data_IF_264624056091
#
_entry.id   IF_264624056091
#
_cell.length_a   1.000
_cell.length_b   1.000
_cell.length_c   1.000
_cell.angle_alpha   90.00
_cell.angle_beta   90.00
_cell.angle_gamma   90.00
#
_symmetry.space_group_name_H-M   'P 1'
#
loop_
_entity.id
_entity.type
_entity.pdbx_description
1 polymer ?
#
# COMPACT_ATOMS: atom_id res chain seq x y z
N UNK A 1 51.70 -6.98 76.39
CA UNK A 1 50.84 -7.49 77.47
C UNK A 1 49.70 -7.16 77.12
N UNK A 2 48.36 -7.52 77.17
CA UNK A 2 46.79 -8.04 77.30
C UNK A 2 46.29 -6.79 76.46
N UNK A 3 45.56 -6.99 75.20
CA UNK A 3 44.14 -7.30 75.72
C UNK A 3 43.01 -6.39 75.12
N UNK A 4 42.52 -6.19 73.81
CA UNK A 4 40.79 -6.25 73.77
C UNK A 4 39.90 -6.45 74.69
N UNK A 5 39.03 -6.07 75.26
CA UNK A 5 38.05 -5.75 74.29
C UNK A 5 36.97 -4.85 74.01
N UNK A 6 36.14 -4.67 72.43
CA UNK A 6 34.67 -5.44 72.58
C UNK A 6 33.79 -5.13 73.78
N UNK A 7 32.42 -4.50 73.15
CA UNK A 7 30.75 -4.68 73.59
C UNK A 7 31.01 -3.73 74.33
N UNK A 8 29.56 -2.76 73.81
CA UNK A 8 27.96 -3.17 73.70
C UNK A 8 27.20 -3.09 74.32
N UNK A 9 25.91 -2.38 74.20
CA UNK A 9 24.90 -2.21 74.70
C UNK A 9 24.64 -0.82 75.95
N UNK A 10 23.61 -0.07 76.01
CA UNK A 10 22.41 -0.49 75.41
C UNK A 10 21.46 1.41 76.06
N UNK A 11 21.02 1.51 74.92
CA UNK A 11 19.02 2.62 75.32
C UNK A 11 19.70 3.52 76.31
N UNK A 12 19.18 5.02 75.69
CA UNK A 12 17.70 5.22 76.03
C UNK A 12 17.69 7.29 75.69
N UNK A 13 16.38 7.56 74.99
CA UNK A 13 16.04 8.76 75.04
C UNK A 13 15.91 9.69 74.07
N UNK A 14 15.04 9.12 72.35
CA UNK A 14 14.35 10.01 72.11
C UNK A 14 14.28 11.98 71.85
N UNK A 15 14.30 12.12 70.71
CA UNK A 15 13.40 12.99 70.17
C UNK A 15 12.80 12.91 68.65
N UNK A 16 11.73 13.10 69.15
CA UNK A 16 10.26 12.75 67.80
C UNK A 16 10.55 13.98 66.87
N UNK A 17 10.37 13.25 65.46
CA UNK A 17 10.23 14.00 64.32
C UNK A 17 8.90 13.37 63.31
N UNK A 18 7.65 13.60 63.83
CA UNK A 18 6.71 12.82 63.14
C UNK A 18 6.93 13.02 61.40
N UNK A 19 7.03 12.01 60.55
CA UNK A 19 5.87 11.80 59.23
C UNK A 19 6.36 12.41 57.85
N UNK A 20 6.08 11.72 57.01
CA UNK A 20 5.20 10.69 56.56
C UNK A 20 6.39 9.54 55.89
N UNK A 21 6.13 7.96 55.64
CA UNK A 21 6.15 7.31 54.66
C UNK A 21 5.37 7.93 53.58
N UNK A 22 5.99 7.90 52.27
CA UNK A 22 5.09 6.94 51.21
C UNK A 22 5.89 6.10 49.86
N UNK A 23 5.70 5.17 50.15
CA UNK A 23 6.14 3.65 49.25
C UNK A 23 6.72 3.78 48.08
N UNK A 24 8.24 3.50 47.97
CA UNK A 24 8.81 2.48 46.58
C UNK A 24 8.49 2.43 45.05
N UNK A 25 9.06 2.23 44.66
CA UNK A 25 9.33 2.07 43.57
C UNK A 25 10.64 2.33 42.96
N UNK A 26 11.69 1.09 43.13
CA UNK A 26 13.27 1.12 42.36
C UNK A 26 12.20 0.58 41.31
N UNK A 27 12.88 1.18 39.91
CA UNK A 27 13.42 0.77 38.70
C UNK A 27 15.09 1.51 37.95
N UNK A 28 16.10 0.78 38.19
CA UNK A 28 17.16 0.79 37.68
C UNK A 28 17.08 0.45 36.16
N UNK A 29 17.72 1.23 35.25
CA UNK A 29 18.09 0.99 34.17
C UNK A 29 18.34 -0.09 33.97
N UNK A 30 17.67 -1.04 32.43
CA UNK A 30 18.34 -1.83 31.68
C UNK A 30 17.57 -1.98 30.41
N UNK A 31 18.55 -1.49 29.73
CA UNK A 31 18.76 -1.84 28.01
C UNK A 31 17.32 -2.23 27.24
N UNK A 32 17.01 -0.93 25.80
CA UNK A 32 16.88 -1.25 24.54
C UNK A 32 16.92 -2.76 24.61
N UNK A 33 16.14 -3.90 24.53
CA UNK A 33 16.15 -4.98 23.83
C UNK A 33 15.06 -4.85 22.78
N UNK A 34 15.23 -5.14 21.25
CA UNK A 34 14.48 -4.78 20.49
C UNK A 34 13.42 -5.81 20.63
N UNK A 35 12.14 -4.99 20.16
CA UNK A 35 11.05 -5.77 19.89
C UNK A 35 11.46 -7.17 18.30
N UNK A 36 11.79 -8.44 18.53
CA UNK A 36 11.85 -9.18 17.82
C UNK A 36 10.61 -9.50 17.40
N UNK A 37 10.27 -8.77 15.98
CA UNK A 37 9.72 -9.09 15.05
C UNK A 37 9.75 -10.69 14.47
N UNK A 38 8.69 -11.68 14.76
CA UNK A 38 8.69 -12.63 14.61
C UNK A 38 9.20 -12.54 12.94
N UNK A 39 10.11 -13.61 12.70
CA UNK A 39 10.85 -13.74 10.90
C UNK A 39 9.47 -13.61 10.02
N UNK A 40 9.69 -12.31 9.06
CA UNK A 40 8.89 -12.55 7.94
C UNK A 40 9.08 -13.56 6.65
N UNK A 41 8.69 -15.26 7.19
CA UNK A 41 9.07 -16.34 6.13
C UNK A 41 8.86 -16.15 4.86
N UNK A 42 7.80 -14.93 4.48
CA UNK A 42 7.62 -14.84 2.93
C UNK A 42 8.91 -14.24 2.74
N UNK A 43 9.16 -13.12 2.82
CA UNK A 43 10.64 -12.46 2.93
C UNK A 43 12.08 -13.43 2.38
N UNK A 44 11.84 -14.10 4.01
CA UNK A 44 13.19 -15.32 3.34
C UNK A 44 12.89 -16.55 2.62
N UNK A 45 11.94 -16.52 2.49
CA UNK A 45 11.57 -17.58 0.79
C UNK A 45 11.78 -16.96 -0.03
N UNK A 46 11.83 -15.68 -0.49
CA UNK A 46 11.82 -14.78 -1.12
C UNK A 46 13.24 -14.26 -1.56
N UNK A 47 13.81 -14.55 -0.45
CA UNK A 47 15.68 -14.18 -0.32
C UNK A 47 16.12 -15.67 -0.60
N UNK A 48 16.06 -16.63 -0.47
CA UNK A 48 16.54 -18.10 -0.42
C UNK A 48 16.40 -18.79 -1.91
N UNK A 49 15.39 -18.69 -2.47
CA UNK A 49 14.78 -18.17 -4.02
C UNK A 49 15.70 -17.58 -4.79
N UNK A 50 15.73 -15.88 -4.04
CA UNK A 50 16.81 -15.47 -5.05
C UNK A 50 18.30 -15.74 -5.36
N UNK A 51 18.66 -16.40 -4.21
CA UNK A 51 20.12 -17.33 -4.03
C UNK A 51 20.20 -17.85 -4.95
N UNK A 52 19.09 -19.16 -4.78
CA UNK A 52 19.45 -20.35 -5.91
C UNK A 52 18.84 -20.20 -7.24
N UNK A 53 18.45 -19.03 -7.86
CA UNK A 53 18.32 -18.63 -8.98
C UNK A 53 19.65 -18.20 -8.94
N UNK A 54 20.67 -16.94 -8.50
CA UNK A 54 21.36 -17.04 -8.66
C UNK A 54 22.92 -17.71 -8.71
N UNK A 55 22.48 -18.77 -8.09
CA UNK A 55 23.40 -20.18 -8.30
C UNK A 55 23.60 -21.03 -9.35
N UNK A 56 22.09 -20.78 -9.91
CA UNK A 56 22.02 -21.72 -11.06
C UNK A 56 21.60 -20.86 -12.48
N UNK A 57 22.00 -19.53 -12.38
CA UNK A 57 22.15 -18.67 -13.67
C UNK A 57 21.86 -18.85 -14.59
N UNK A 58 23.16 -19.68 -15.23
CA UNK A 58 23.65 -20.10 -16.42
C UNK A 58 22.09 -21.25 -16.89
N UNK A 59 21.39 -21.70 -16.00
CA UNK A 59 19.93 -22.62 -17.34
C UNK A 59 18.85 -21.44 -17.29
N UNK A 60 18.94 -20.39 -16.73
CA UNK A 60 17.94 -19.45 -16.51
C UNK A 60 18.52 -18.43 -17.35
N UNK A 61 19.67 -17.66 -17.65
CA UNK A 61 19.81 -16.35 -18.45
C UNK A 61 19.44 -16.45 -19.85
N UNK A 62 19.23 -17.27 -20.50
CA UNK A 62 18.22 -17.50 -21.64
C UNK A 62 16.73 -17.10 -21.79
N UNK A 63 16.40 -17.64 -20.75
CA UNK A 63 15.10 -17.11 -20.47
C UNK A 63 14.90 -15.70 -20.22
N UNK A 64 15.68 -15.26 -18.81
CA UNK A 64 15.83 -14.01 -18.29
C UNK A 64 15.79 -12.98 -19.86
N UNK A 65 16.65 -13.14 -20.92
CA UNK A 65 17.43 -12.16 -22.10
C UNK A 65 16.42 -12.15 -22.89
N UNK A 66 15.37 -12.98 -23.03
CA UNK A 66 14.26 -13.29 -23.75
C UNK A 66 13.07 -12.88 -23.56
N UNK A 67 12.38 -12.72 -22.33
CA UNK A 67 11.39 -12.18 -21.47
C UNK A 67 11.30 -10.40 -20.77
N UNK A 68 12.46 -10.28 -20.56
CA UNK A 68 12.93 -9.08 -19.87
C UNK A 68 13.38 -8.01 -21.04
N UNK A 69 12.36 -7.08 -20.79
CA UNK A 69 12.63 -6.38 -22.62
C UNK A 69 12.18 -4.85 -22.38
N UNK A 70 12.18 -4.09 -23.20
CA UNK A 70 11.42 -2.31 -22.77
C UNK A 70 9.57 -2.60 -22.64
N UNK A 71 8.82 -3.34 -23.09
CA UNK A 71 7.17 -4.08 -22.74
C UNK A 71 6.89 -4.33 -21.67
N UNK A 72 8.38 -5.52 -21.34
CA UNK A 72 7.94 -6.27 -19.98
C UNK A 72 9.37 -6.39 -19.38
N UNK A 73 9.09 -5.87 -18.17
CA UNK A 73 10.53 -5.75 -16.97
C UNK A 73 10.30 -7.17 -16.38
N UNK A 74 9.60 -7.79 -16.64
CA UNK A 74 9.56 -9.45 -15.35
C UNK A 74 9.46 -11.08 -15.92
N UNK A 75 9.65 -11.89 -15.51
CA UNK A 75 9.55 -13.30 -15.76
C UNK A 75 8.87 -14.19 -14.46
N UNK A 76 7.43 -15.36 -14.74
CA UNK A 76 6.69 -15.74 -13.88
C UNK A 76 7.74 -16.41 -13.52
N UNK A 77 8.20 -16.24 -11.80
CA UNK A 77 9.03 -17.09 -11.06
C UNK A 77 8.51 -18.43 -11.12
N UNK A 78 7.40 -19.14 -11.18
CA UNK A 78 6.97 -20.68 -11.44
C UNK A 78 7.89 -21.20 -13.06
N UNK A 79 7.86 -20.10 -14.06
CA UNK A 79 8.66 -20.59 -15.31
C UNK A 79 9.57 -21.24 -14.70
N UNK A 80 10.88 -20.13 -14.32
CA UNK A 80 12.06 -19.97 -14.10
C UNK A 80 12.09 -21.26 -13.06
N UNK A 81 11.65 -21.48 -11.99
CA UNK A 81 11.83 -22.82 -11.46
C UNK A 81 11.97 -24.00 -12.12
N UNK A 82 10.74 -23.98 -12.91
CA UNK A 82 10.56 -25.20 -14.02
C UNK A 82 11.93 -25.98 -14.49
N UNK A 83 12.54 -24.61 -15.09
CA UNK A 83 13.63 -24.53 -15.56
C UNK A 83 14.46 -25.25 -15.31
N UNK A 84 14.90 -25.02 -14.03
CA UNK A 84 15.90 -25.45 -13.08
C UNK A 84 15.93 -26.53 -12.40
N UNK A 85 14.48 -27.16 -12.55
CA UNK A 85 14.09 -28.76 -11.88
C UNK A 85 14.51 -29.12 -10.69
N UNK A 86 14.17 -28.17 -9.77
CA UNK A 86 14.36 -28.56 -8.56
C UNK A 86 13.05 -28.69 -7.34
N UNK A 87 12.94 -29.47 -7.37
CA UNK A 87 11.59 -29.91 -6.90
C UNK A 87 11.45 -28.96 -5.19
N UNK A 88 12.75 -29.28 -4.44
CA UNK A 88 12.25 -28.28 -3.01
C UNK A 88 12.00 -26.40 -3.84
N UNK A 89 12.88 -26.09 -4.43
CA UNK A 89 12.75 -24.57 -4.99
C UNK A 89 11.01 -24.35 -5.76
N UNK A 90 10.75 -25.22 -6.38
CA UNK A 90 9.47 -25.89 -7.26
C UNK A 90 8.70 -25.60 -6.07
N UNK A 91 8.70 -26.09 -4.92
CA UNK A 91 7.96 -26.20 -4.11
C UNK A 91 7.92 -24.72 -2.86
N UNK A 92 8.89 -24.44 -2.67
CA UNK A 92 9.24 -23.05 -2.05
C UNK A 92 8.57 -22.07 -3.06
N UNK A 93 8.57 -22.03 -3.84
CA UNK A 93 8.01 -20.83 -4.66
C UNK A 93 6.37 -21.02 -4.88
N UNK A 94 5.99 -21.69 -4.98
CA UNK A 94 4.42 -22.24 -4.98
C UNK A 94 3.88 -21.92 -3.48
N UNK A 95 4.92 -22.01 -2.33
CA UNK A 95 4.51 -22.20 -0.97
C UNK A 95 4.22 -20.22 -0.98
N UNK A 96 5.10 -19.50 -1.29
CA UNK A 96 5.66 -18.28 -1.18
C UNK A 96 4.74 -17.44 -1.78
N UNK A 97 4.12 -18.32 -2.96
CA UNK A 97 2.62 -17.92 -3.90
C UNK A 97 1.75 -17.63 -2.88
N UNK A 98 1.47 -18.52 -2.29
CA UNK A 98 0.24 -18.70 -1.56
C UNK A 98 0.30 -18.06 -0.35
N UNK A 99 1.79 -17.61 0.17
CA UNK A 99 1.79 -16.08 1.64
C UNK A 99 1.40 -15.10 1.04
N UNK A 100 1.89 -14.66 -0.44
CA UNK A 100 1.52 -13.35 -0.94
C UNK A 100 -0.06 -13.31 -0.76
N UNK A 101 -0.64 -14.45 -1.64
CA UNK A 101 -2.27 -14.09 -1.94
C UNK A 101 -3.07 -13.93 -0.29
N UNK A 102 -1.95 -15.01 0.54
CA UNK A 102 -2.66 -14.59 1.71
C UNK A 102 -2.67 -13.35 2.81
N UNK A 103 -1.56 -12.86 2.61
CA UNK A 103 -1.21 -12.10 3.05
C UNK A 103 -2.08 -10.45 2.71
N UNK A 104 -2.20 -10.84 1.50
CA UNK A 104 -2.68 -9.16 1.03
C UNK A 104 -4.80 -9.82 0.75
N UNK A 105 -4.74 -10.72 0.96
CA UNK A 105 -6.58 -10.60 1.23
C UNK A 105 -6.53 -11.15 -0.03
N UNK A 106 -6.18 -11.61 -0.80
CA UNK A 106 -6.91 -12.34 -2.76
C UNK A 106 -7.38 -13.62 -2.67
N UNK A 107 -8.64 -13.54 -2.38
CA UNK A 107 -9.39 -14.61 -2.44
C UNK A 107 -9.49 -15.14 -3.87
N UNK A 108 -9.77 -14.50 -4.62
CA UNK A 108 -10.01 -15.04 -5.91
C UNK A 108 -8.10 -14.57 -6.45
N UNK A 109 -7.29 -15.83 -6.79
CA UNK A 109 -6.17 -16.23 -7.45
C UNK A 109 -5.93 -15.56 -8.59
N UNK A 110 -5.58 -14.20 -8.82
CA UNK A 110 -5.32 -14.10 -10.40
C UNK A 110 -4.34 -14.80 -10.69
N UNK A 111 -3.93 -15.21 -11.63
CA UNK A 111 -2.26 -15.97 -12.32
C UNK A 111 -0.92 -15.38 -11.84
N UNK A 112 -0.49 -16.19 -11.66
CA UNK A 112 1.24 -16.13 -11.17
C UNK A 112 1.50 -14.85 -10.78
N UNK A 113 1.70 -14.29 -9.30
CA UNK A 113 2.03 -13.12 -8.80
C UNK A 113 3.74 -12.97 -8.61
N UNK A 114 4.22 -14.10 -7.92
CA UNK A 114 5.76 -14.07 -8.10
C UNK A 114 6.46 -13.73 -9.25
N UNK A 115 7.60 -12.91 -9.36
CA UNK A 115 8.06 -13.06 -10.71
C UNK A 115 9.57 -12.49 -10.38
N UNK A 116 10.54 -12.76 -11.48
CA UNK A 116 11.60 -11.78 -11.34
C UNK A 116 11.94 -11.32 -12.20
N UNK A 117 12.18 -9.66 -12.09
CA UNK A 117 12.08 -8.88 -12.66
C UNK A 117 13.74 -7.84 -12.75
N UNK A 118 13.54 -7.09 -13.61
CA UNK A 118 14.89 -6.20 -13.64
C UNK A 118 14.64 -5.05 -12.53
N UNK A 119 15.29 -4.83 -11.86
CA UNK A 119 15.47 -3.74 -10.90
C UNK A 119 15.11 -2.28 -11.38
N UNK A 120 15.42 -1.98 -12.67
CA UNK A 120 15.44 -0.26 -13.19
C UNK A 120 15.69 -0.77 -14.83
N UNK A 121 14.42 0.02 -15.28
CA UNK A 121 14.66 -0.37 -17.27
C UNK A 121 16.09 0.21 -17.73
N UNK A 122 16.48 1.12 -17.14
CA UNK A 122 17.82 1.57 -17.26
C UNK A 122 19.20 0.21 -17.41
N UNK A 123 18.85 -0.68 -16.82
CA UNK A 123 20.08 -1.49 -16.72
C UNK A 123 19.92 -2.30 -17.79
N UNK A 124 18.88 -2.40 -18.72
CA UNK A 124 18.49 -3.57 -20.00
C UNK A 124 19.71 -3.49 -20.78
N UNK A 125 20.32 -2.82 -21.25
CA UNK A 125 21.45 -2.61 -21.74
C UNK A 125 22.60 -3.70 -21.46
N UNK A 126 22.46 -3.19 -20.30
CA UNK A 126 23.80 -4.47 -19.37
C UNK A 126 23.35 -6.24 -19.58
N UNK A 127 21.93 -6.24 -19.75
CA UNK A 127 21.29 -7.52 -19.73
C UNK A 127 21.84 -8.14 -21.43
N UNK A 128 21.68 -7.27 -22.26
CA UNK A 128 21.72 -7.40 -23.81
C UNK A 128 23.18 -7.45 -23.85
N UNK A 129 23.91 -6.76 -23.03
CA UNK A 129 25.71 -6.86 -23.25
C UNK A 129 26.08 -8.43 -22.26
N UNK A 130 25.51 -8.86 -21.38
CA UNK A 130 25.58 -9.99 -21.01
C UNK A 130 26.44 -9.71 -19.66
N UNK A 131 26.38 -8.68 -19.48
CA UNK A 131 27.19 -8.16 -18.01
C UNK A 131 26.73 -9.41 -16.66
N UNK A 132 27.15 -9.76 -15.88
CA UNK A 132 27.21 -10.79 -14.95
C UNK A 132 26.17 -9.86 -13.92
N UNK A 133 25.12 -10.45 -13.63
CA UNK A 133 23.62 -9.66 -12.82
C UNK A 133 23.73 -9.79 -11.51
N UNK A 134 23.56 -9.15 -10.51
CA UNK A 134 23.08 -9.29 -9.18
C UNK A 134 21.76 -10.19 -8.76
N UNK A 135 21.61 -10.59 -7.92
CA UNK A 135 19.98 -11.46 -7.43
C UNK A 135 19.53 -10.52 -6.06
N UNK A 136 18.75 -10.38 -5.74
CA UNK A 136 18.24 -9.71 -4.75
C UNK A 136 16.45 -9.93 -4.80
N UNK A 137 15.75 -9.67 -3.65
CA UNK A 137 14.27 -10.13 -2.99
C UNK A 137 14.03 -9.04 -2.81
N UNK A 138 12.21 -8.81 -3.02
CA UNK A 138 11.57 -7.55 -2.80
C UNK A 138 11.36 -7.76 -1.31
N UNK A 139 11.73 -6.81 -0.42
CA UNK A 139 11.91 -6.48 0.79
C UNK A 139 10.58 -5.24 1.42
N UNK A 140 9.87 -6.41 2.07
CA UNK A 140 9.22 -5.32 2.86
C UNK A 140 10.03 -3.91 4.01
N UNK A 141 9.50 -2.44 3.90
CA UNK A 141 9.42 -1.56 4.82
C UNK A 141 11.27 -1.02 4.28
N UNK A 142 11.40 -1.11 2.91
CA UNK A 142 12.93 -0.96 2.72
C UNK A 142 13.07 0.59 2.79
N UNK A 143 14.21 1.44 3.60
CA UNK A 143 14.33 2.87 3.58
C UNK A 143 15.85 3.26 3.23
N UNK A 144 16.05 4.67 3.27
CA UNK A 144 16.87 5.07 2.57
C UNK A 144 17.86 4.78 4.25
N UNK A 145 19.42 4.87 3.61
CA UNK A 145 20.37 3.98 4.47
C UNK A 145 20.14 2.29 5.06
N UNK A 146 19.19 1.57 4.68
CA UNK A 146 19.16 0.51 4.63
C UNK A 146 20.24 -0.64 3.84
N UNK A 147 20.43 -1.87 4.09
CA UNK A 147 21.50 -2.71 3.62
C UNK A 147 20.41 -3.61 2.82
N UNK A 148 21.11 -4.13 1.42
CA UNK A 148 20.28 -4.47 0.78
C UNK A 148 21.07 -5.96 0.59
N UNK A 149 20.62 -7.28 0.99
CA UNK A 149 20.95 -8.68 0.56
C UNK A 149 21.16 -9.04 -1.26
N UNK A 150 21.78 -8.83 -1.55
CA UNK A 150 22.38 -9.32 -2.68
C UNK A 150 23.20 -10.64 -3.40
N UNK A 151 23.23 -11.51 -4.84
CA UNK A 151 23.37 -12.73 -4.40
C UNK A 151 24.44 -12.23 -5.68
N UNK A 152 25.49 -12.33 -6.11
CA UNK A 152 26.12 -12.48 -7.44
C UNK A 152 25.65 -13.93 -8.41
N UNK A 153 26.47 -13.63 -9.41
CA UNK A 153 26.09 -15.04 -10.46
C UNK A 153 26.51 -16.32 -9.91
N UNK A 154 26.72 -16.45 -9.30
CA UNK A 154 27.27 -17.63 -8.17
C UNK A 154 26.67 -17.84 -6.95
N UNK A 155 25.99 -17.31 -6.22
CA UNK A 155 24.81 -17.12 -5.12
C UNK A 155 25.66 -16.57 -3.53
N UNK A 156 27.51 -16.04 -4.20
CA UNK A 156 27.56 -15.66 -3.03
C UNK A 156 27.10 -13.98 -2.38
N UNK A 157 27.01 -14.06 -1.25
CA UNK A 157 26.17 -12.36 -0.58
C UNK A 157 27.02 -11.49 -0.78
N UNK A 158 26.21 -10.33 -1.11
CA UNK A 158 26.93 -8.69 -1.78
C UNK A 158 26.09 -8.11 -0.75
N UNK A 159 26.73 -7.19 0.04
CA UNK A 159 25.83 -6.22 0.69
C UNK A 159 25.79 -5.09 -0.37
N UNK A 160 24.36 -4.87 -0.86
CA UNK A 160 24.10 -3.36 -1.20
C UNK A 160 23.48 -2.23 -0.45
N UNK A 161 22.99 -1.21 -0.59
CA UNK A 161 22.88 -0.02 -0.14
C UNK A 161 21.59 0.36 -1.33
N UNK A 162 20.33 0.70 -0.28
CA UNK A 162 19.27 1.08 -0.76
C UNK A 162 19.13 2.84 -1.44
N UNK A 163 20.07 3.19 -0.79
CA UNK A 163 20.61 5.14 -1.49
C UNK A 163 21.56 4.52 -2.58
N UNK A 164 21.84 3.56 -3.48
CA UNK A 164 22.81 3.55 -4.57
C UNK A 164 22.52 2.63 -4.96
N UNK A 165 22.22 2.69 -6.30
CA UNK A 165 21.81 1.39 -6.85
C UNK A 165 22.85 1.27 -7.62
N UNK A 166 22.97 -0.41 -8.09
CA UNK A 166 24.20 -0.88 -8.56
C UNK A 166 24.22 -0.76 -9.96
N UNK A 167 25.40 -0.91 -10.79
CA UNK A 167 26.01 -0.33 -12.06
C UNK A 167 25.68 -1.34 -13.24
N UNK A 168 25.62 -2.83 -12.24
CA UNK A 168 25.33 -3.52 -13.06
C UNK A 168 23.63 -4.13 -13.22
N UNK A 169 23.39 -5.39 -13.90
CA UNK A 169 22.06 -5.67 -13.66
C UNK A 169 21.60 -6.54 -12.39
N UNK A 170 20.33 -6.14 -11.89
CA UNK A 170 19.83 -6.53 -10.40
C UNK A 170 18.67 -7.03 -11.09
N UNK A 171 18.39 -8.04 -11.19
CA UNK A 171 16.76 -9.46 -10.78
C UNK A 171 16.76 -9.15 -9.13
N UNK A 172 15.36 -8.78 -9.43
CA UNK A 172 14.73 -8.88 -8.24
C UNK A 172 13.85 -9.93 -8.11
N UNK A 173 13.67 -10.96 -7.19
CA UNK A 173 12.59 -12.20 -6.87
C UNK A 173 11.19 -11.44 -5.97
N UNK A 174 10.43 -11.18 -6.62
CA UNK A 174 8.88 -10.31 -6.12
C UNK A 174 7.94 -10.16 -6.54
N UNK A 175 7.06 -9.42 -5.95
CA UNK A 175 5.52 -9.60 -6.68
C UNK A 175 5.44 -8.91 -7.82
N UNK A 176 4.40 -8.76 -8.99
CA UNK A 176 3.77 -8.27 -9.70
C UNK A 176 3.02 -7.55 -9.22
N UNK A 177 3.45 -5.84 -8.63
CA UNK A 177 2.87 -5.21 -7.86
C UNK A 177 1.86 -4.66 -8.60
N UNK A 178 1.65 -4.38 -9.77
CA UNK A 178 0.85 -3.76 -10.84
C UNK A 178 -0.44 -4.88 -10.79
N UNK A 179 0.11 -5.70 -10.60
CA UNK A 179 -0.71 -7.25 -11.09
C UNK A 179 -1.70 -7.20 -9.49
N UNK A 180 -0.71 -7.30 -8.41
CA UNK A 180 -1.25 -7.74 -7.25
C UNK A 180 -2.39 -6.24 -6.91
N UNK A 181 -1.93 -5.28 -6.96
CA UNK A 181 -2.69 -3.93 -6.90
C UNK A 181 -4.17 -4.18 -7.92
N UNK A 182 -3.67 -4.56 -9.29
CA UNK A 182 -5.35 -4.29 -9.96
C UNK A 182 -6.68 -6.04 -9.40
N UNK A 183 -5.70 -6.95 -8.74
CA UNK A 183 -6.35 -7.82 -7.58
C UNK A 183 -6.94 -7.29 -7.20
N UNK A 184 -6.73 -6.55 -5.62
CA UNK A 184 -6.54 -6.07 -4.53
C UNK A 184 -7.36 -4.32 -4.99
N UNK A 185 -7.89 -3.67 -5.76
CA UNK A 185 -9.11 -2.84 -6.07
C UNK A 185 -10.00 -3.73 -6.70
N UNK A 186 -10.07 -4.95 -7.43
CA UNK A 186 -11.02 -5.28 -7.61
C UNK A 186 -11.87 -6.45 -6.30
N UNK A 187 -10.73 -6.89 -5.43
CA UNK A 187 -10.94 -7.56 -3.95
C UNK A 187 -11.82 -6.40 -3.19
N UNK A 188 -11.91 -5.04 -3.50
CA UNK A 188 -11.88 -4.04 -2.62
C UNK A 188 -13.68 -3.80 -3.01
N UNK A 189 -13.15 -3.52 -4.27
CA UNK A 189 -15.00 -3.02 -4.95
C UNK A 189 -15.92 -3.84 -4.66
N UNK A 190 -15.56 -4.93 -4.56
CA UNK A 190 -16.38 -6.52 -4.45
C UNK A 190 -17.08 -6.40 -3.08
N UNK A 191 -16.03 -5.76 -1.96
CA UNK A 191 -16.18 -5.47 -0.80
C UNK A 191 -17.91 -4.35 -0.68
N UNK A 192 -17.29 -3.11 -1.47
CA UNK A 192 -18.05 -1.91 -1.35
C UNK A 192 -19.54 -2.61 -2.04
N UNK A 193 -19.23 -3.48 -3.04
CA UNK A 193 -20.46 -3.44 -4.08
C UNK A 193 -21.54 -4.36 -3.16
N UNK A 194 -20.47 -5.81 -2.24
CA UNK A 194 -21.28 -6.41 -1.20
C UNK A 194 -22.46 -5.75 -0.39
N UNK A 195 -21.39 -4.68 0.32
CA UNK A 195 -21.99 -3.75 1.57
C UNK A 195 -23.29 -3.35 0.88
N UNK A 196 -23.53 -2.58 -0.92
CA UNK A 196 -24.46 -2.02 -1.20
C UNK A 196 -25.60 -3.10 -1.76
N UNK A 197 -25.12 -4.23 -1.87
CA UNK A 197 -26.16 -5.28 -1.79
C UNK A 197 -26.80 -5.49 -0.44
N UNK A 198 -26.00 -5.90 0.12
CA UNK A 198 -26.82 -6.20 1.87
C UNK A 198 -27.54 -5.21 2.47
N UNK A 199 -27.20 -3.88 2.02
CA UNK A 199 -28.35 -3.05 2.79
C UNK A 199 -28.99 -2.18 1.83
N UNK A 200 -29.83 -3.26 0.70
CA UNK A 200 -30.68 -3.29 -0.07
C UNK A 200 -32.00 -4.38 0.18
N UNK A 201 -31.14 -5.53 1.12
CA UNK A 201 -32.59 -6.23 1.29
C UNK A 201 -32.82 -6.20 2.83
N UNK A 202 -32.25 -5.26 3.81
CA UNK A 202 -32.35 -4.97 5.24
C UNK A 202 -33.80 -3.65 5.30
N UNK A 203 -33.84 -2.62 4.20
CA UNK A 203 -34.69 -1.80 4.54
C UNK A 203 -35.61 -1.20 3.57
N UNK A 204 -37.05 -0.45 4.56
CA UNK A 204 -38.07 0.01 3.43
C UNK A 204 -37.21 0.92 2.19
N UNK A 205 -37.73 0.53 1.10
CA UNK A 205 -37.41 1.80 -0.08
C UNK A 205 -37.51 3.44 -0.23
N UNK A 206 -36.66 3.39 0.24
CA UNK A 206 -37.17 5.36 0.00
C UNK A 206 -37.02 5.73 -1.52
N UNK A 207 -37.52 6.09 -2.14
CA UNK A 207 -37.87 6.06 -3.44
C UNK A 207 -36.58 7.41 -3.62
N UNK A 208 -35.70 7.18 -4.45
CA UNK A 208 -34.77 7.87 -5.38
C UNK A 208 -34.76 7.61 -6.66
N UNK A 209 -36.05 7.67 -7.45
CA UNK A 209 -35.43 6.91 -8.96
C UNK A 209 -34.63 8.01 -9.46
N UNK A 210 -34.18 7.25 -10.55
CA UNK A 210 -33.54 8.31 -11.47
C UNK A 210 -34.00 9.16 -11.92
N UNK A 211 -33.39 10.50 -12.60
CA UNK A 211 -33.92 11.50 -13.04
C UNK A 211 -34.29 10.92 -14.33
N UNK A 212 -35.54 10.69 -14.48
CA UNK A 212 -35.68 10.50 -16.12
C UNK A 212 -35.83 11.45 -17.02
N UNK A 213 -35.10 11.72 -17.70
CA UNK A 213 -34.81 12.85 -18.96
C UNK A 213 -33.25 12.88 -19.12
N UNK A 214 -32.35 12.32 -18.82
CA UNK A 214 -31.01 12.31 -18.86
C UNK A 214 -30.80 12.01 -20.16
N UNK A 215 -29.97 12.56 -21.68
CA UNK A 215 -29.57 12.46 -22.50
C UNK A 215 -28.12 11.51 -22.53
N UNK A 216 -27.53 12.36 -21.33
CA UNK A 216 -25.69 12.12 -21.30
C UNK A 216 -25.98 11.68 -19.54
N UNK A 217 -24.86 11.03 -19.69
CA UNK A 217 -24.28 10.87 -18.14
C UNK A 217 -23.20 11.69 -17.83
N UNK A 218 -23.09 12.52 -16.90
CA UNK A 218 -22.27 13.39 -16.51
C UNK A 218 -20.98 12.92 -15.76
N UNK A 219 -20.11 12.60 -16.00
CA UNK A 219 -18.30 12.58 -15.48
C UNK A 219 -17.48 13.96 -15.33
N UNK A 220 -16.43 13.53 -14.04
CA UNK A 220 -14.89 14.03 -14.09
C UNK A 220 -14.28 13.29 -14.46
N UNK A 221 -13.44 14.33 -15.26
CA UNK A 221 -12.05 13.71 -16.63
C UNK A 221 -10.49 13.94 -15.73
N UNK A 222 -9.95 13.65 -15.71
CA UNK A 222 -8.64 13.57 -14.72
C UNK A 222 -7.70 13.91 -16.82
N UNK A 223 -6.62 14.90 -16.56
CA UNK A 223 -6.54 15.55 -17.33
C UNK A 223 -5.33 15.45 -17.30
N UNK A 224 -4.71 15.45 -16.44
CA UNK A 224 -3.48 15.89 -15.86
C UNK A 224 -2.93 15.49 -14.47
N UNK A 225 -1.84 14.76 -14.55
CA UNK A 225 -1.65 14.09 -12.72
C UNK A 225 0.20 14.54 -13.08
N UNK A 226 0.48 14.79 -11.97
CA UNK A 226 2.00 14.55 -11.38
C UNK A 226 2.12 14.27 -9.71
N UNK A 227 3.36 14.07 -9.34
CA UNK A 227 3.59 13.45 -7.93
C UNK A 227 5.12 14.08 -7.90
N UNK A 228 5.17 14.60 -6.50
CA UNK A 228 6.37 14.96 -6.45
C UNK A 228 7.47 14.31 -5.63
N UNK A 229 6.70 13.24 -4.95
CA UNK A 229 7.94 12.80 -4.05
C UNK A 229 6.16 11.15 -3.69
N UNK A 230 7.57 9.91 -4.74
CA UNK A 230 6.61 8.86 -4.81
C UNK A 230 6.98 8.00 -3.83
N UNK A 231 7.61 8.34 -2.49
CA UNK A 231 8.04 7.45 -1.58
C UNK A 231 9.12 6.27 -1.62
N UNK A 232 9.55 5.85 -2.90
CA UNK A 232 9.69 4.46 -2.93
C UNK A 232 11.14 4.56 -3.17
N UNK A 233 11.71 3.69 -2.85
CA UNK A 233 13.44 3.03 -2.66
C UNK A 233 13.61 2.83 -4.36
N UNK A 234 14.86 2.53 -5.09
CA UNK A 234 14.73 2.30 -6.37
C UNK A 234 14.45 0.40 -6.64
N UNK A 235 14.61 -0.40 -4.72
CA UNK A 235 14.44 -1.88 -5.10
C UNK A 235 12.78 -1.92 -5.04
N UNK A 236 12.35 -0.75 -4.37
CA UNK A 236 10.39 -1.22 -4.36
C UNK A 236 9.72 -1.36 -5.72
N UNK A 237 9.90 -0.66 -6.74
CA UNK A 237 9.90 -0.89 -8.16
C UNK A 237 9.45 0.29 -8.64
N UNK A 238 8.41 0.41 -9.56
CA UNK A 238 7.45 1.48 -9.97
C UNK A 238 6.34 2.16 -9.13
N UNK A 239 6.01 3.68 -8.48
CA UNK A 239 5.06 3.37 -7.87
C UNK A 239 3.42 2.78 -8.65
N UNK A 240 2.81 2.55 -7.84
CA UNK A 240 1.60 2.02 -7.32
C UNK A 240 0.19 2.79 -7.17
N UNK A 241 0.01 3.97 -7.66
CA UNK A 241 -1.28 4.91 -7.04
C UNK A 241 -2.03 4.38 -7.90
N UNK A 242 -3.35 4.38 -6.70
CA UNK A 242 -4.80 4.25 -7.20
C UNK A 242 -5.77 5.55 -5.96
N UNK A 243 -6.93 5.45 -7.19
CA UNK A 243 -7.89 6.83 -6.39
C UNK A 243 -8.86 6.43 -5.64
N UNK A 244 -9.42 6.09 -4.50
CA UNK A 244 -10.39 6.42 -3.58
C UNK A 244 -11.37 7.35 -3.48
N UNK A 245 -12.65 7.55 -4.47
CA UNK A 245 -13.49 8.62 -4.52
C UNK A 245 -14.76 8.44 -3.60
N UNK A 246 -14.74 8.78 -3.16
CA UNK A 246 -15.74 8.55 -1.55
C UNK A 246 -16.46 10.15 -1.49
N UNK A 247 -18.21 9.50 -1.61
CA UNK A 247 -19.10 10.20 -1.26
C UNK A 247 -20.48 9.32 -0.24
N UNK A 248 -21.65 10.69 -0.78
CA UNK A 248 -22.91 9.92 -0.08
C UNK A 248 -23.91 9.27 -1.44
N UNK A 249 -24.56 8.32 -1.19
CA UNK A 249 -24.81 7.79 -2.06
C UNK A 249 -26.30 7.99 -2.96
N UNK A 250 -26.71 8.29 -3.89
CA UNK A 250 -28.06 9.24 -4.57
C UNK A 250 -29.29 8.66 -3.89
N UNK A 251 -29.60 7.62 -3.43
CA UNK A 251 -30.42 6.92 -3.05
C UNK A 251 -30.80 6.41 -1.82
N UNK A 252 -29.74 6.55 -1.08
CA UNK A 252 -29.67 6.66 0.60
C UNK A 252 -28.75 7.22 1.64
N UNK A 253 -28.74 7.26 2.57
CA UNK A 253 -27.86 7.85 3.42
C UNK A 253 -26.86 6.78 4.09
N UNK A 254 -26.01 6.72 2.50
CA UNK A 254 -25.01 5.79 3.16
C UNK A 254 -24.02 5.78 2.49
N UNK A 255 -22.32 6.01 2.48
CA UNK A 255 -21.83 6.44 1.63
C UNK A 255 -21.38 5.72 0.52
N UNK A 256 -20.78 6.00 -0.42
CA UNK A 256 -20.44 5.21 -1.64
C UNK A 256 -19.00 5.55 -2.43
N UNK A 257 -18.52 4.69 -2.02
CA UNK A 257 -17.04 4.64 -2.74
C UNK A 257 -16.82 4.18 -4.28
N UNK A 258 -15.59 4.23 -5.12
CA UNK A 258 -15.30 3.92 -6.04
C UNK A 258 -13.49 3.67 -6.08
N UNK A 259 -12.85 2.97 -6.77
CA UNK A 259 -11.67 2.78 -6.78
C UNK A 259 -11.30 3.37 -8.01
N UNK A 260 -10.23 3.56 -8.65
CA UNK A 260 -9.42 4.12 -9.87
C UNK A 260 -8.28 4.08 -9.86
N UNK A 261 -7.84 2.22 -10.84
CA UNK A 261 -6.63 2.50 -11.12
C UNK A 261 -6.03 3.14 -11.52
N UNK A 262 -4.62 3.87 -10.77
CA UNK A 262 -3.27 5.03 -11.99
C UNK A 262 -2.47 4.06 -12.58
N UNK A 263 -2.32 3.15 -13.53
CA UNK A 263 -1.44 2.45 -13.41
C UNK A 263 -0.61 3.12 -14.57
N UNK A 264 -0.41 4.24 -14.67
CA UNK A 264 0.62 4.78 -15.39
C UNK A 264 1.43 5.86 -14.91
N UNK A 265 1.18 6.29 -13.36
CA UNK A 265 1.71 7.25 -12.93
C UNK A 265 2.58 6.25 -11.68
N UNK A 266 4.24 5.78 -12.39
CA UNK A 266 4.98 5.28 -12.11
C UNK A 266 6.03 6.01 -11.09
N UNK A 267 6.15 7.31 -11.46
CA UNK A 267 7.18 8.26 -11.43
C UNK A 267 6.91 9.17 -10.80
N UNK A 268 7.51 9.61 -9.56
CA UNK A 268 7.53 11.42 -9.49
C UNK A 268 8.63 12.16 -10.34
N UNK A 269 8.16 13.69 -10.44
CA UNK A 269 8.61 14.64 -10.89
C UNK A 269 8.03 14.49 -13.18
N UNK A 270 7.11 13.36 -13.13
CA UNK A 270 6.65 13.22 -14.35
C UNK A 270 5.27 13.30 -14.94
N UNK A 271 4.66 14.39 -15.38
CA UNK A 271 3.50 14.81 -15.72
C UNK A 271 2.85 13.85 -16.80
N UNK A 272 1.43 13.37 -16.86
CA UNK A 272 0.85 12.25 -17.48
C UNK A 272 -0.45 13.25 -17.99
N UNK A 273 -0.56 12.25 -18.96
CA UNK A 273 -1.78 13.13 -19.77
C UNK A 273 -3.10 11.96 -20.12
N UNK A 274 -3.81 11.52 -19.09
CA UNK A 274 -4.10 10.25 -18.98
C UNK A 274 -5.82 10.24 -19.66
N UNK A 275 -6.33 10.89 -19.64
CA UNK A 275 -7.63 11.53 -20.00
C UNK A 275 -8.86 10.04 -19.58
N UNK A 276 -8.37 9.94 -18.62
CA UNK A 276 -9.35 9.36 -17.72
C UNK A 276 -10.69 9.34 -16.70
N UNK A 277 -11.79 9.00 -16.29
CA UNK A 277 -12.65 8.89 -15.72
C UNK A 277 -12.06 8.36 -14.48
N UNK A 278 -12.76 10.24 -13.56
CA UNK A 278 -12.31 9.85 -11.99
C UNK A 278 -13.81 9.61 -11.12
N UNK A 279 -14.73 10.40 -12.05
CA UNK A 279 -15.85 10.70 -11.18
C UNK A 279 -16.86 9.90 -11.82
N UNK A 280 -17.71 9.30 -11.67
CA UNK A 280 -19.15 8.81 -12.29
C UNK A 280 -20.51 9.57 -11.40
N UNK A 281 -21.20 10.63 -12.04
CA UNK A 281 -21.60 11.09 -11.02
C UNK A 281 -23.00 10.90 -10.86
N UNK A 282 -23.59 9.82 -11.66
CA UNK A 282 -24.93 8.57 -11.29
C UNK A 282 -24.49 8.13 -9.84
N UNK A 283 -23.33 8.14 -9.63
CA UNK A 283 -23.05 7.15 -7.99
C UNK A 283 -23.07 8.32 -6.68
N UNK A 284 -23.25 9.67 -6.66
CA UNK A 284 -22.92 10.29 -6.21
C UNK A 284 -24.09 11.56 -6.00
N UNK A 285 -24.69 10.95 -4.61
CA UNK A 285 -25.83 12.74 -3.92
C UNK A 285 -25.00 13.78 -4.20
N UNK A 286 -25.71 14.81 -4.45
CA UNK A 286 -25.72 16.08 -4.38
C UNK A 286 -24.64 16.99 -5.48
N UNK A 287 -24.13 15.86 -6.31
CA UNK A 287 -23.08 16.52 -6.94
C UNK A 287 -21.78 16.47 -6.64
N UNK A 288 -21.22 15.99 -5.46
CA UNK A 288 -20.22 16.51 -4.53
C UNK A 288 -19.62 14.72 -4.17
N UNK A 289 -18.16 15.06 -4.30
CA UNK A 289 -17.17 13.74 -3.87
C UNK A 289 -15.57 14.21 -3.39
N UNK A 290 -15.03 13.18 -3.06
CA UNK A 290 -13.77 13.56 -3.10
C UNK A 290 -12.70 12.70 -3.29
N UNK A 291 -11.51 13.40 -3.31
CA UNK A 291 -10.66 11.94 -4.31
C UNK A 291 -9.47 11.99 -3.28
N UNK A 292 -9.01 10.34 -2.87
CA UNK A 292 -7.86 10.71 -1.91
C UNK A 292 -7.17 9.58 -2.96
N UNK A 293 -5.62 10.17 -3.14
CA UNK A 293 -4.68 9.57 -3.64
C UNK A 293 -3.67 8.48 -2.92
N UNK A 294 -3.88 7.22 -3.31
CA UNK A 294 -3.28 6.46 -2.70
C UNK A 294 -2.06 5.64 -2.94
N UNK A 295 -0.98 5.76 -2.55
CA UNK A 295 0.39 4.66 -3.26
C UNK A 295 0.04 2.72 -2.29
N UNK A 296 -0.08 2.42 -3.31
CA UNK A 296 0.21 0.78 -2.75
C UNK A 296 1.50 0.23 -1.93
N UNK A 297 1.30 -0.36 -0.63
CA UNK A 297 2.27 -0.57 0.10
C UNK A 297 2.16 -2.82 -0.48
N UNK A 298 3.28 -3.18 -0.40
CA UNK A 298 3.64 -4.56 -0.25
C UNK A 298 3.33 -5.14 0.69
N UNK A 299 2.35 -5.13 1.82
CA UNK A 299 2.04 -5.64 2.61
C UNK A 299 0.23 -5.01 3.07
N UNK A 300 -0.27 -3.92 1.74
CA UNK A 300 -2.00 -4.06 2.31
C UNK A 300 -2.87 -5.08 1.85
N UNK A 301 -3.90 -5.62 3.10
CA UNK A 301 -4.42 -6.39 3.12
C UNK A 301 -6.11 -5.62 2.41
N UNK A 302 -6.06 -6.28 0.61
CA UNK A 302 -7.13 -5.07 0.30
C UNK A 302 -8.77 -4.98 1.09
N UNK A 303 -8.69 -6.61 0.90
CA UNK A 303 -9.88 -7.28 2.05
C UNK A 303 -9.95 -6.53 2.95
N UNK A 304 -9.36 -6.59 4.18
CA UNK A 304 -9.56 -5.79 5.53
C UNK A 304 -9.16 -4.24 5.02
N UNK A 305 -8.65 -3.75 4.77
CA UNK A 305 -8.45 -2.15 4.54
C UNK A 305 -10.20 -2.31 4.03
N UNK A 306 -10.80 -2.39 2.81
CA UNK A 306 -11.83 -1.71 2.32
C UNK A 306 -13.38 -2.30 3.57
N UNK A 307 -13.28 -3.45 4.09
CA UNK A 307 -13.96 -3.34 5.50
C UNK A 307 -14.03 -2.60 6.32
N UNK A 308 -12.84 -1.98 6.78
CA UNK A 308 -12.76 -0.61 8.15
C UNK A 308 -13.04 0.33 7.05
N UNK A 309 -12.68 0.68 5.96
CA UNK A 309 -13.11 2.02 5.17
C UNK A 309 -14.68 2.21 5.36
N UNK A 310 -15.33 0.93 4.75
CA UNK A 310 -16.54 0.97 4.80
C UNK A 310 -17.53 1.21 5.70
N UNK A 311 -17.26 0.74 7.07
CA UNK A 311 -17.25 0.67 8.66
C UNK A 311 -17.37 1.89 9.37
N UNK A 312 -16.19 2.73 9.22
CA UNK A 312 -15.86 3.72 9.41
C UNK A 312 -16.80 4.64 8.32
N UNK A 313 -16.82 4.94 7.10
CA UNK A 313 -17.81 5.71 6.18
C UNK A 313 -19.35 5.88 6.64
N UNK A 314 -19.54 4.37 7.03
CA UNK A 314 -20.67 4.59 7.27
C UNK A 314 -21.57 4.66 8.64
N UNK A 315 -20.26 4.35 9.79
CA UNK A 315 -20.59 5.68 10.89
C UNK A 315 -20.90 6.85 11.17
N UNK A 316 -19.99 7.39 10.19
CA UNK A 316 -19.82 8.83 9.96
C UNK A 316 -21.66 9.60 9.38
N UNK A 317 -21.83 8.86 8.45
CA UNK A 317 -23.20 9.15 7.97
C UNK A 317 -24.20 9.21 8.73
N UNK A 318 -24.41 8.08 10.06
CA UNK A 318 -25.56 7.40 10.58
C UNK A 318 -25.26 8.88 11.66
N UNK A 319 -24.34 9.24 11.93
CA UNK A 319 -24.21 10.23 13.19
C UNK A 319 -24.53 11.15 12.78
N UNK A 320 -24.61 11.79 11.47
CA UNK A 320 -24.70 13.36 11.32
C UNK A 320 -26.07 13.37 10.43
N UNK A 321 -26.75 12.59 10.21
CA UNK A 321 -28.05 12.65 9.42
C UNK A 321 -28.95 12.58 9.86
N UNK A 322 -29.44 12.08 11.36
CA UNK A 322 -30.59 11.89 12.49
C UNK A 322 -30.59 13.73 12.90
N UNK A 323 -30.16 14.84 12.15
CA UNK A 323 -30.19 15.85 12.79
C UNK A 323 -30.22 17.12 11.71
N UNK A 324 -31.09 17.06 9.92
CA UNK A 324 -30.95 17.46 9.22
C UNK A 324 -30.06 18.40 9.02
N UNK A 325 -28.77 17.84 8.81
CA UNK A 325 -27.78 18.63 9.07
C UNK A 325 -27.59 18.95 6.94
N UNK A 326 -26.67 20.00 6.76
CA UNK A 326 -26.34 20.55 5.31
C UNK A 326 -25.41 19.02 4.96
N UNK A 327 -25.80 19.29 3.49
CA UNK A 327 -25.17 18.03 2.71
C UNK A 327 -23.93 18.06 2.47
N UNK A 328 -22.92 19.30 2.17
CA UNK A 328 -21.48 18.89 1.67
C UNK A 328 -20.36 18.75 3.23
N UNK A 329 -20.96 19.24 4.40
CA UNK A 329 -20.40 19.22 5.67
C UNK A 329 -19.74 17.59 5.23
N UNK A 330 -21.15 16.93 5.43
CA UNK A 330 -20.80 15.50 5.63
C UNK A 330 -19.94 14.85 4.33
N UNK A 331 -19.98 15.44 3.02
CA UNK A 331 -19.05 14.86 2.72
C UNK A 331 -17.25 15.25 2.67
N UNK A 332 -17.33 16.14 3.54
CA UNK A 332 -15.50 16.17 3.94
C UNK A 332 -15.39 15.74 4.67
N UNK A 333 -16.48 15.27 6.13
CA UNK A 333 -16.15 14.57 7.37
C UNK A 333 -15.50 12.73 6.75
N UNK A 334 -16.31 12.55 5.64
CA UNK A 334 -16.23 11.23 5.20
C UNK A 334 -14.31 11.26 4.84
N UNK A 335 -13.67 12.37 4.20
CA UNK A 335 -12.34 11.78 3.96
C UNK A 335 -11.97 11.70 5.21
N UNK A 336 -11.92 12.65 6.04
CA UNK A 336 -11.10 12.63 7.21
C UNK A 336 -11.49 11.19 7.54
N UNK A 337 -12.93 10.67 8.34
CA UNK A 337 -13.12 9.80 8.39
C UNK A 337 -12.15 8.28 7.78
N UNK A 338 -12.02 8.07 6.49
CA UNK A 338 -11.55 7.17 5.89
C UNK A 338 -10.19 7.08 6.23
N UNK A 339 -9.41 8.16 5.85
CA UNK A 339 -7.71 8.92 6.72
C UNK A 339 -7.48 8.21 8.10
N UNK A 340 -8.41 8.20 9.28
CA UNK A 340 -8.59 7.97 10.61
C UNK A 340 -8.28 5.99 9.95
N UNK A 341 -9.29 5.52 9.30
CA UNK A 341 -10.16 4.40 9.01
C UNK A 341 -8.13 3.79 8.42
N UNK A 342 -7.69 4.24 7.44
CA UNK A 342 -6.39 3.44 7.35
C UNK A 342 -5.36 3.67 8.35
N UNK A 343 -5.10 2.41 8.77
CA UNK A 343 -4.30 1.95 9.89
C UNK A 343 -2.71 2.52 10.19
N UNK A 344 -2.37 2.93 10.99
CA UNK A 344 -1.10 3.78 11.12
C UNK A 344 0.33 3.24 11.15
N UNK A 345 0.17 1.70 10.83
CA UNK A 345 0.61 0.78 10.17
C UNK A 345 1.46 0.94 9.01
N UNK A 346 0.12 1.11 8.31
CA UNK A 346 -0.07 1.63 6.45
C UNK A 346 0.82 2.43 6.48
N UNK A 347 0.64 3.79 7.55
CA UNK A 347 1.55 4.92 7.48
C UNK A 347 2.96 4.83 8.21
N UNK A 348 3.48 4.11 8.96
CA UNK A 348 4.63 3.89 9.57
C UNK A 348 5.26 3.49 8.03
N UNK A 349 5.33 3.98 6.51
CA UNK A 349 5.82 3.75 5.75
C UNK A 349 5.62 3.14 4.57
N UNK A 350 4.30 2.55 4.27
CA UNK A 350 3.95 1.56 3.47
C UNK A 350 2.27 1.55 3.10
N UNK A 351 2.02 2.77 2.88
CA UNK A 351 0.91 2.47 2.19
C UNK A 351 0.43 4.42 1.89
N UNK A 352 1.52 4.69 1.32
CA UNK A 352 1.39 6.80 1.70
C UNK A 352 -0.10 7.09 1.42
N UNK A 353 -0.37 8.31 1.80
CA UNK A 353 -1.61 8.90 1.32
C UNK A 353 -0.49 10.19 0.60
N UNK A 354 -0.81 9.36 -0.73
CA UNK A 354 0.09 10.78 -1.72
C UNK A 354 -0.44 12.07 -1.47
N UNK A 355 -1.84 12.14 -1.62
CA UNK A 355 -2.55 13.54 -1.71
C UNK A 355 -4.07 13.22 -1.41
N UNK A 356 -4.63 14.81 -1.31
CA UNK A 356 -6.60 14.53 -1.20
C UNK A 356 -7.05 15.75 -1.79
N UNK A 357 -8.31 15.60 -2.25
CA UNK A 357 -9.04 16.72 -2.74
C UNK A 357 -10.48 16.70 -2.25
N UNK A 358 -10.61 17.73 -1.03
CA UNK A 358 -11.97 17.83 -0.52
C UNK A 358 -13.03 18.05 -1.18
N UNK A 359 -13.88 18.08 -1.65
CA UNK A 359 -15.45 17.90 -2.07
C UNK A 359 -15.19 18.72 -3.48
N UNK A 360 -14.80 18.26 -4.39
CA UNK A 360 -14.99 18.40 -5.72
C UNK A 360 -16.29 17.99 -6.14
N UNK A 361 -16.98 18.94 -6.65
CA UNK A 361 -18.03 19.25 -7.31
C UNK A 361 -18.39 18.94 -9.02
N UNK A 362 -19.47 18.51 -9.29
CA UNK A 362 -19.80 18.31 -10.23
C UNK A 362 -19.71 18.85 -11.93
N UNK A 363 -19.89 20.40 -11.38
CA UNK A 363 -19.37 21.38 -12.56
C UNK A 363 -18.09 21.99 -12.57
N UNK A 364 -16.75 21.52 -11.16
CA UNK A 364 -15.83 22.06 -11.16
C UNK A 364 -14.74 21.90 -12.26
N UNK A 365 -13.89 22.70 -12.55
CA UNK A 365 -12.62 22.74 -13.55
C UNK A 365 -11.73 23.30 -12.94
N UNK A 366 -10.58 22.12 -12.61
CA UNK A 366 -9.79 22.26 -11.86
C UNK A 366 -8.61 22.11 -12.36
N UNK A 367 -7.99 23.35 -12.92
CA UNK A 367 -6.37 23.49 -13.46
C UNK A 367 -5.28 23.64 -12.68
N UNK A 368 -4.37 22.71 -12.59
CA UNK A 368 -2.98 22.61 -11.90
C UNK A 368 -3.69 22.76 -10.52
N UNK A 369 -4.33 21.98 -10.11
CA UNK A 369 -4.83 22.08 -8.92
C UNK A 369 -3.94 21.23 -7.77
N UNK A 370 -3.33 21.84 -7.02
CA UNK A 370 -2.52 20.87 -5.58
C UNK A 370 -3.79 20.65 -4.98
N UNK A 371 -2.93 19.47 -4.15
CA UNK A 371 -3.90 18.77 -3.57
C UNK A 371 -3.44 19.44 -1.98
N UNK A 372 -4.00 18.28 -0.93
CA UNK A 372 -4.07 19.71 0.26
C UNK A 372 -2.68 18.95 1.26
N UNK A 373 -2.19 18.57 0.75
CA UNK A 373 -0.58 18.00 1.36
C UNK A 373 0.41 18.33 0.23
N UNK A 374 0.43 19.10 -1.11
CA UNK A 374 0.98 19.23 -2.13
C UNK A 374 1.69 18.61 -2.96
N UNK A 375 1.63 17.15 -2.54
CA UNK A 375 2.33 16.29 -3.13
C UNK A 375 2.20 16.38 -4.51
N UNK A 376 0.67 16.31 -4.73
CA UNK A 376 0.17 16.13 -5.93
C UNK A 376 -0.58 17.37 -7.03
N UNK A 377 -0.61 17.31 -8.03
CA UNK A 377 -0.66 18.12 -8.57
C UNK A 377 -1.84 17.61 -10.04
N UNK A 378 -2.99 18.06 -9.59
CA UNK A 378 -4.22 17.58 -11.07
C UNK A 378 -4.43 18.64 -11.99
N UNK A 379 -5.27 18.08 -13.06
CA UNK A 379 -6.09 19.10 -13.77
C UNK A 379 -7.69 17.72 -13.90
N UNK A 380 -8.82 18.28 -13.34
CA UNK A 380 -9.89 18.14 -13.41
C UNK A 380 -10.66 18.70 -14.69
N UNK A 381 -11.64 17.93 -15.55
CA UNK A 381 -12.50 18.67 -16.03
C UNK A 381 -13.67 17.93 -16.16
N UNK A 382 -14.80 18.83 -16.05
CA UNK A 382 -16.38 18.00 -16.44
C UNK A 382 -16.47 17.36 -17.84
N UNK A 383 -17.30 15.95 -17.75
CA UNK A 383 -17.77 15.82 -19.14
C UNK A 383 -18.82 15.19 -19.33
N UNK A 384 -19.48 15.30 -20.49
CA UNK A 384 -20.75 14.62 -20.90
C UNK A 384 -20.83 13.45 -21.81
N UNK A 385 -20.80 12.32 -21.16
CA UNK A 385 -20.84 10.84 -22.09
C UNK A 385 -22.36 10.86 -22.45
N UNK A 386 -22.67 10.68 -23.60
CA UNK A 386 -23.64 10.22 -24.36
C UNK A 386 -24.55 9.28 -24.11
N UNK A 387 -25.47 9.04 -23.94
CA UNK A 387 -25.69 7.95 -23.73
C UNK A 387 -26.46 7.10 -25.25
N UNK A 388 -25.57 5.99 -25.28
CA UNK A 388 -26.16 5.50 -26.70
C UNK A 388 -26.97 5.13 -26.72
N UNK A 389 -27.89 5.10 -27.51
CA UNK A 389 -29.69 4.61 -27.65
C UNK A 389 -29.08 2.98 -28.54
#
# INVERSE_FOLDING_TARGET
>A
MRYIPIGAACIALTLVLSGCQEQQNTTEKTSNAAEQTAPNIEAQNKREIAQQLAKNYTQIAAQLKQHINVENSGVSLESLVKTINLPSLTTQAANTEKMVFAKRGLDQHPEDLLTVSLANPSMLPGVEAGQQPLFTYQQDNVKAGDSIDMFDSHGDLVIGSADVMPEQPVFIVGVDEQKAMRAGLATMQSVFDANDTIMRDNLPKLASAPKAGEEFLSATVLKKVSVKDDQEPWISGKAEIYALVSGVNPSRDEPTLDVVEMPYLDYQDQVYYPNQIMVYWARYRWGAANIILMEHDTNTNYRELAQVIIKTAATVIASQIDGGAASLPIVNTLVDAILKAIPDETFTNNDDMVDFYYTILQTDELIDQPGASNNATITLEPREIPLTQ
#
